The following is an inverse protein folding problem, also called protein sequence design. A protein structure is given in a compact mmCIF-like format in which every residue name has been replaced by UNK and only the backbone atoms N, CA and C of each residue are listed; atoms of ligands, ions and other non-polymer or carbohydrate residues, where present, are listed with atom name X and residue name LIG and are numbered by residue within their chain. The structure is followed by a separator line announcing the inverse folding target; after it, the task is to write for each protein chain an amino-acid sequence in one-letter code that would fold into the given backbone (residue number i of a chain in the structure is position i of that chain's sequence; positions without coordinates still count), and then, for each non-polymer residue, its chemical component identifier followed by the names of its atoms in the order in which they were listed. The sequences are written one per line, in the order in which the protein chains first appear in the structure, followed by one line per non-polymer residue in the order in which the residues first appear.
data_IF_306406586403
#
_entry.id   IF_306406586403
#
_cell.length_a   1.000
_cell.length_b   1.000
_cell.length_c   1.000
_cell.angle_alpha   90.00
_cell.angle_beta   90.00
_cell.angle_gamma   90.00
#
_symmetry.space_group_name_H-M   'P 1'
#
loop_
_entity.id
_entity.type
_entity.pdbx_description
1 polymer ?
#
# COMPACT_ATOMS: atom_id res chain seq x y z
N UNK A 1 4.41 -2.28 -9.28
CA UNK A 1 4.02 -1.60 -8.13
C UNK A 1 3.78 -0.91 -7.69
N UNK A 2 5.38 -0.75 -6.66
CA UNK A 2 5.72 0.03 -5.58
C UNK A 2 6.18 1.16 -6.02
N UNK A 3 7.23 1.51 -7.27
CA UNK A 3 7.74 2.13 -8.24
C UNK A 3 6.46 3.37 -8.57
N UNK A 4 5.20 2.67 -9.05
CA UNK A 4 4.30 3.49 -9.55
C UNK A 4 3.62 4.40 -8.50
N UNK A 5 3.56 3.83 -7.56
CA UNK A 5 3.03 4.46 -6.04
C UNK A 5 4.33 5.60 -5.61
N UNK A 6 5.61 5.11 -5.96
CA UNK A 6 6.10 6.25 -5.49
C UNK A 6 7.30 7.05 -6.55
N UNK A 7 6.34 7.51 -7.98
CA UNK A 7 6.30 8.01 -8.68
C UNK A 7 5.09 8.81 -8.80
N UNK A 8 4.39 8.36 -8.35
CA UNK A 8 2.84 9.57 -8.15
C UNK A 8 2.85 9.79 -6.85
N UNK A 9 3.87 9.80 -6.00
CA UNK A 9 4.36 10.40 -4.44
C UNK A 9 5.02 11.27 -4.86
N UNK A 10 5.78 11.51 -5.63
CA UNK A 10 6.46 12.94 -6.25
C UNK A 10 5.85 14.01 -7.47
N UNK A 11 5.27 13.23 -8.09
CA UNK A 11 4.50 13.92 -9.49
C UNK A 11 3.20 14.77 -8.96
N UNK A 12 2.28 13.81 -8.46
CA UNK A 12 1.71 14.21 -7.91
C UNK A 12 1.41 15.57 -6.95
N UNK A 13 1.73 16.03 -6.04
CA UNK A 13 1.60 17.46 -5.71
C UNK A 13 1.82 18.61 -6.28
N UNK A 14 3.58 18.19 -7.04
CA UNK A 14 3.98 19.51 -8.22
C UNK A 14 2.76 19.44 -9.35
N UNK A 15 1.60 18.36 -10.01
CA UNK A 15 0.98 18.01 -10.85
C UNK A 15 -0.33 19.56 -10.40
N UNK A 16 -0.34 20.21 -8.67
CA UNK A 16 -1.38 20.52 -8.56
C UNK A 16 -0.46 21.90 -7.75
N UNK A 17 0.83 22.25 -7.91
CA UNK A 17 1.37 23.37 -7.24
C UNK A 17 2.10 23.25 -6.11
N UNK A 18 1.45 22.09 -5.61
CA UNK A 18 1.78 22.06 -3.86
C UNK A 18 3.10 21.17 -3.50
N UNK A 19 3.40 22.33 -2.48
CA UNK A 19 4.87 21.77 -1.60
C UNK A 19 4.41 20.74 -1.05
N UNK A 20 3.26 20.41 -0.51
CA UNK A 20 3.49 19.41 0.28
C UNK A 20 2.28 18.56 0.61
N UNK A 21 2.08 17.22 0.93
CA UNK A 21 0.92 16.22 0.92
C UNK A 21 0.07 16.32 1.76
N UNK A 22 -1.42 16.16 1.51
CA UNK A 22 -1.86 16.76 2.78
C UNK A 22 -2.02 15.65 4.11
N UNK A 23 -1.20 14.58 4.03
CA UNK A 23 -1.04 13.53 5.22
C UNK A 23 -0.06 12.70 4.82
N UNK A 24 1.02 12.95 5.31
CA UNK A 24 2.50 12.47 5.23
C UNK A 24 2.01 10.67 6.30
N UNK A 25 1.16 10.46 6.98
CA UNK A 25 0.84 9.15 7.77
C UNK A 25 -0.29 8.74 6.82
N UNK A 26 -1.02 9.13 6.04
CA UNK A 26 -1.33 8.15 5.07
C UNK A 26 -0.25 7.57 3.97
N UNK A 27 0.64 8.14 3.74
CA UNK A 27 1.37 7.12 3.07
C UNK A 27 2.05 6.11 3.42
N UNK A 28 2.83 6.31 4.67
CA UNK A 28 2.91 5.20 5.51
C UNK A 28 2.00 4.61 6.33
N UNK A 29 1.23 4.47 5.84
CA UNK A 29 -0.25 3.46 6.10
C UNK A 29 -0.17 2.75 4.52
N UNK A 30 -0.40 3.49 3.78
CA UNK A 30 0.07 2.20 2.05
C UNK A 30 0.92 1.68 2.07
N UNK A 31 1.84 2.09 2.51
CA UNK A 31 3.57 1.89 2.11
C UNK A 31 3.48 0.24 3.48
N UNK A 32 3.18 0.38 4.32
CA UNK A 32 3.19 -0.58 5.02
C UNK A 32 2.14 -1.55 5.08
N UNK A 33 0.98 -1.49 4.59
CA UNK A 33 -0.17 -2.28 4.30
C UNK A 33 0.29 -3.15 2.97
N UNK A 34 0.70 -2.30 1.83
CA UNK A 34 1.52 -3.02 0.84
C UNK A 34 2.73 -3.51 1.04
N UNK A 35 3.29 -3.78 1.68
CA UNK A 35 4.57 -4.14 2.30
C UNK A 35 4.44 -5.52 2.90
N UNK A 36 3.74 -5.26 3.90
CA UNK A 36 3.15 -6.55 4.47
C UNK A 36 2.22 -7.34 3.79
N UNK A 37 1.56 -7.19 2.68
CA UNK A 37 0.61 -8.04 1.77
C UNK A 37 1.51 -8.57 1.18
N UNK A 38 2.69 -7.85 -0.06
CA UNK A 38 3.34 -8.21 -0.83
C UNK A 38 3.95 -9.40 0.26
N UNK A 39 4.85 -8.88 1.39
CA UNK A 39 5.53 -10.42 1.81
C UNK A 39 4.53 -11.66 2.10
N UNK A 40 3.33 -11.43 2.74
CA UNK A 40 2.77 -12.54 3.05
C UNK A 40 1.92 -13.44 2.05
N UNK A 41 1.85 -12.68 0.57
CA UNK A 41 1.46 -12.90 -0.50
C UNK A 41 2.81 -13.97 -1.06
N UNK A 42 3.95 -13.53 -0.87
CA UNK A 42 4.96 -14.38 -1.46
C UNK A 42 5.31 -15.68 -0.88
N UNK A 43 4.90 -15.55 0.45
CA UNK A 43 4.91 -16.87 1.48
C UNK A 43 4.20 -17.87 1.45
N UNK A 44 2.91 -17.52 0.86
CA UNK A 44 2.31 -18.29 0.49
C UNK A 44 2.18 -19.13 -0.52
N UNK A 45 2.49 -17.83 -1.66
CA UNK A 45 2.58 -19.02 -3.16
C UNK A 45 3.58 -19.52 -2.94
N UNK A 46 4.67 -19.63 -2.24
CA UNK A 46 5.91 -20.11 -1.78
C UNK A 46 5.58 -21.35 -1.55
N UNK A 47 4.82 -21.46 -0.29
CA UNK A 47 4.30 -22.52 0.64
C UNK A 47 3.33 -23.61 -0.14
N UNK A 48 2.40 -22.84 -1.05
CA UNK A 48 1.04 -23.58 -2.05
C UNK A 48 2.06 -23.89 -3.20
N UNK A 49 3.05 -23.51 -4.02
CA UNK A 49 4.03 -23.87 -4.58
C UNK A 49 4.63 -25.67 -4.79
N UNK A 50 5.84 -25.29 -3.38
CA UNK A 50 6.36 -26.37 -2.65
C UNK A 50 4.88 -27.38 -2.95
N UNK A 51 4.01 -27.70 -1.97
CA UNK A 51 3.11 -28.58 -1.54
C UNK A 51 2.63 -28.91 -2.50
N UNK A 52 2.36 -28.03 -4.07
CA UNK A 52 1.66 -29.09 -5.14
C UNK A 52 2.82 -29.58 -5.68
N UNK A 53 4.07 -28.71 -5.61
CA UNK A 53 5.33 -29.62 -6.35
C UNK A 53 5.86 -30.81 -6.03
N UNK A 54 5.56 -30.91 -4.35
CA UNK A 54 5.86 -32.69 -3.80
C UNK A 54 4.27 -33.59 -3.92
N UNK A 55 3.61 -32.97 -4.43
CA UNK A 55 2.13 -34.14 -4.61
C UNK A 55 1.89 -34.41 -6.15
N UNK A 56 2.51 -33.53 -6.86
CA UNK A 56 2.78 -33.78 -8.03
C UNK A 56 4.30 -34.62 -8.56
N UNK A 57 4.97 -34.63 -7.95
CA UNK A 57 6.28 -35.11 -7.54
C UNK A 57 5.43 -36.90 -7.36
N UNK A 58 5.25 -37.10 -6.31
CA UNK A 58 4.61 -38.38 -6.26
C UNK A 58 3.33 -38.91 -7.17
N UNK A 59 3.07 -38.57 -8.24
CA UNK A 59 1.76 -38.11 -9.04
C UNK A 59 0.90 -38.66 -8.35
N UNK A 60 0.53 -38.04 -7.16
CA UNK A 60 -0.82 -38.35 -6.32
C UNK A 60 -1.88 -37.45 -7.39
N UNK A 61 -3.11 -37.48 -7.34
CA UNK A 61 -4.56 -37.42 -8.27
C UNK A 61 -4.04 -35.90 -7.93
N UNK A 62 -4.74 -35.10 -9.00
CA UNK A 62 -5.19 -33.48 -8.86
C UNK A 62 -5.56 -32.93 -7.93
N UNK A 63 -6.85 -33.81 -7.72
CA UNK A 63 -8.18 -33.17 -6.51
C UNK A 63 -7.30 -33.43 -5.45
N UNK A 64 -6.31 -34.17 -4.76
CA UNK A 64 -5.80 -33.90 -3.51
C UNK A 64 -5.09 -32.80 -3.52
N UNK A 65 -4.45 -32.35 -4.78
CA UNK A 65 -3.69 -31.06 -4.59
C UNK A 65 -4.10 -30.08 -4.29
N UNK A 66 -5.72 -29.58 -5.29
CA UNK A 66 -6.58 -28.78 -4.97
C UNK A 66 -6.77 -28.30 -3.60
N UNK A 67 -7.80 -29.60 -3.04
CA UNK A 67 -7.69 -29.86 -1.59
C UNK A 67 -6.93 -29.27 -0.62
N UNK A 68 -5.61 -29.52 -0.88
CA UNK A 68 -4.82 -29.30 0.21
C UNK A 68 -3.82 -27.77 -0.36
N UNK A 69 -4.38 -26.83 -1.05
CA UNK A 69 -4.24 -25.72 -1.18
C UNK A 69 -5.25 -24.89 -0.86
N UNK A 70 -6.47 -25.28 -0.87
CA UNK A 70 -7.45 -24.22 -0.14
C UNK A 70 -7.80 -23.28 0.75
N UNK A 71 -6.75 -23.37 1.35
CA UNK A 71 -7.02 -22.86 2.46
C UNK A 71 -5.76 -21.33 2.16
N UNK A 72 -4.63 -22.07 1.49
CA UNK A 72 -3.45 -20.95 1.15
C UNK A 72 -4.39 -20.16 0.25
N UNK A 73 -5.29 -20.25 -0.59
CA UNK A 73 -6.04 -19.39 -1.48
C UNK A 73 -6.52 -18.42 -0.66
N UNK A 74 -7.35 -18.86 0.34
CA UNK A 74 -8.13 -17.98 1.16
C UNK A 74 -7.16 -17.14 1.64
N UNK A 75 -6.28 -17.44 2.05
CA UNK A 75 -5.49 -15.99 2.93
C UNK A 75 -4.91 -15.35 1.73
N UNK A 76 -4.22 -16.00 0.54
CA UNK A 76 -4.02 -14.57 -0.84
C UNK A 76 -5.18 -14.18 -0.87
N UNK A 77 -6.04 -14.36 -0.68
CA UNK A 77 -7.45 -13.25 -1.04
C UNK A 77 -7.41 -12.31 0.28
N UNK A 78 -7.09 -12.53 1.01
CA UNK A 78 -7.05 -11.69 2.49
C UNK A 78 -5.62 -10.69 1.99
N UNK A 79 -4.76 -11.63 2.05
CA UNK A 79 -3.65 -10.72 1.76
C UNK A 79 -3.68 -9.40 0.44
N UNK A 80 -4.30 -9.96 -0.27
CA UNK A 80 -4.55 -9.17 -1.69
C UNK A 80 -5.92 -8.37 -1.50
N UNK A 81 -6.26 -8.59 -0.26
CA UNK A 81 -7.54 -7.57 0.07
C UNK A 81 -6.85 -5.84 0.83
N UNK A 82 -5.72 -7.11 1.37
CA UNK A 82 -5.15 -5.82 2.52
C UNK A 82 -4.18 -4.64 1.65
N UNK A 83 -3.31 -5.16 0.74
CA UNK A 83 -2.92 -4.64 -0.59
C UNK A 83 -3.76 -3.85 -1.72
N UNK A 84 -5.30 -3.97 -1.64
CA UNK A 84 -5.80 -2.85 -2.16
C UNK A 84 -6.67 -2.17 -1.36
N UNK A 85 -6.85 -2.53 0.18
CA UNK A 85 -7.19 -1.42 1.15
C UNK A 85 -6.09 -0.65 0.83
N UNK A 86 -4.76 -1.08 0.98
CA UNK A 86 -3.86 0.04 1.16
C UNK A 86 -3.97 1.03 -0.34
N UNK A 87 -4.17 0.68 -1.33
CA UNK A 87 -4.18 1.73 -2.47
C UNK A 87 -5.58 2.24 -2.23
N UNK A 88 -6.48 2.39 -2.14
CA UNK A 88 -8.10 3.19 -1.90
C UNK A 88 -7.09 3.84 -0.38
N UNK A 89 -6.40 3.91 0.17
CA UNK A 89 -5.76 4.57 1.29
C UNK A 89 -5.31 5.91 0.59
N UNK A 90 -4.46 5.23 -0.47
CA UNK A 90 -3.49 6.14 -1.50
C UNK A 90 -4.31 6.93 -1.96
N UNK A 91 -5.47 6.45 -3.02
CA UNK A 91 -6.29 7.19 -3.58
C UNK A 91 -6.92 8.46 -3.09
N UNK A 92 -7.50 7.63 -1.96
CA UNK A 92 -8.21 8.77 -0.74
C UNK A 92 -7.36 10.33 -0.86
N UNK A 93 -6.18 9.84 -0.48
CA UNK A 93 -5.07 10.73 -0.23
C UNK A 93 -4.66 11.75 -1.10
N UNK A 94 -4.70 11.01 -2.29
CA UNK A 94 -4.53 11.98 -4.08
C UNK A 94 -5.73 12.42 -4.06
N UNK A 95 -6.92 12.19 -3.79
CA UNK A 95 -7.85 13.42 -4.19
C UNK A 95 -8.14 14.45 -2.96
N UNK A 96 -8.15 14.19 -1.54
CA UNK A 96 -7.83 14.99 -0.64
C UNK A 96 -6.73 16.22 -0.81
N UNK A 97 -5.78 15.15 -1.47
CA UNK A 97 -4.67 16.97 -1.72
C UNK A 97 -4.79 17.52 -2.85
N UNK A 98 -6.06 16.86 -3.76
CA UNK A 98 -6.67 17.90 -4.87
C UNK A 98 -7.34 19.15 -4.58
N UNK A 99 -8.09 18.09 -3.61
CA UNK A 99 -9.55 19.22 -3.37
C UNK A 99 -9.20 20.01 -2.17
N UNK A 100 -8.54 19.86 -1.16
CA UNK A 100 -8.33 20.85 0.24
C UNK A 100 -7.60 22.44 -0.37
N UNK A 101 -8.31 23.11 -0.39
CA UNK A 101 -6.90 24.78 -0.67
C UNK A 101 -5.90 25.08 0.03
N UNK A 102 -4.73 24.96 -0.23
CA UNK A 102 -3.45 24.84 0.41
C UNK A 102 -3.45 26.17 1.70
N UNK A 103 -3.33 26.16 2.91
CA UNK A 103 -3.85 27.53 3.63
C UNK A 103 -2.71 28.15 3.64
N UNK A 104 -2.64 29.10 2.71
CA UNK A 104 -1.59 30.21 3.37
C UNK A 104 -0.90 30.41 4.70
N UNK A 105 0.25 29.88 4.96
CA UNK A 105 0.99 29.56 5.76
C UNK A 105 1.61 31.56 5.82
N UNK A 106 0.43 32.03 6.82
CA UNK A 106 0.02 33.14 7.41
C UNK A 106 1.40 33.69 7.80
N UNK A 107 2.31 34.75 7.30
CA UNK A 107 3.41 34.96 8.20
C UNK A 107 3.00 34.97 9.72
N UNK A 108 4.12 34.12 10.70
CA UNK A 108 3.83 34.44 11.73
C UNK A 108 4.23 35.18 12.41
N UNK A 109 3.45 36.48 12.42
CA UNK A 109 3.79 37.89 12.93
C UNK A 109 4.16 37.26 14.71
N UNK A 110 5.86 36.77 13.95
CA UNK A 110 6.72 36.83 16.06
C UNK A 110 6.49 38.06 16.07
N UNK A 111 5.68 38.68 17.18
CA UNK A 111 5.34 40.17 17.74
C UNK A 111 7.16 40.02 18.44
N UNK A 112 7.54 40.78 17.82
CA UNK A 112 9.45 41.10 18.56
C UNK A 112 8.95 41.83 19.77
N UNK A 113 9.38 41.27 20.41
CA UNK A 113 9.17 42.20 21.93
C UNK A 113 9.40 43.52 21.97
N UNK A 114 8.74 44.44 22.17
CA UNK A 114 9.07 45.71 21.76
C UNK A 114 10.71 45.81 22.67
N UNK A 115 11.53 46.39 22.47
CA UNK A 115 13.04 46.67 22.87
C UNK A 115 12.62 47.55 24.67
N UNK A 116 12.58 46.81 25.75
CA UNK A 116 12.32 48.30 27.06
C UNK A 116 13.56 48.44 27.32
#
# INVERSE_FOLDING_TARGET
GFWLIGITTDLWPRTFGRKQWWSPMLHEATFWMCTIGLASMFVALTSAGLVEGFLWKSLAPWEVSLQSVQQIWLFRTATGLLMFAGVLIFVFNMYMTATTPESEDLPSFHAEPAAA
#
